data_IF_685428148757
#
_entry.id   IF_685428148757
#
_cell.length_a   1.000
_cell.length_b   1.000
_cell.length_c   1.000
_cell.angle_alpha   90.00
_cell.angle_beta   90.00
_cell.angle_gamma   90.00
#
_symmetry.space_group_name_H-M   'P 1'
#
loop_
_entity.id
_entity.type
_entity.pdbx_description
1 polymer ?
#
# COMPACT_ATOMS: atom_id res chain seq x y z
N UNK A 1 -0.88 24.47 -17.09
CA UNK A 1 -0.75 22.62 -17.59
C UNK A 1 -2.79 22.88 -17.87
N UNK A 2 -3.34 22.24 -19.02
CA UNK A 2 -4.63 22.29 -19.26
C UNK A 2 -5.36 21.09 -18.43
N UNK A 3 -5.19 20.75 -17.13
CA UNK A 3 -5.89 19.50 -16.73
C UNK A 3 -6.48 18.25 -17.15
N UNK A 4 -7.67 19.41 -17.82
CA UNK A 4 -8.37 18.27 -18.31
C UNK A 4 -8.18 17.70 -19.76
N UNK A 5 -7.46 18.32 -20.57
CA UNK A 5 -6.42 17.90 -21.80
C UNK A 5 -5.43 16.92 -21.43
N UNK A 6 -4.87 17.08 -20.41
CA UNK A 6 -4.17 15.90 -19.74
C UNK A 6 -4.25 14.85 -19.23
N UNK A 7 -5.80 14.63 -18.68
CA UNK A 7 -6.68 13.42 -18.15
C UNK A 7 -7.08 13.19 -19.11
N UNK A 8 -7.51 13.69 -20.14
CA UNK A 8 -7.68 12.44 -21.57
C UNK A 8 -6.87 12.70 -22.06
N UNK A 9 -5.79 12.27 -22.04
CA UNK A 9 -4.66 11.62 -23.03
C UNK A 9 -4.29 10.46 -21.98
N UNK A 10 -4.20 10.55 -20.82
CA UNK A 10 -4.22 9.47 -20.03
C UNK A 10 -5.20 8.54 -20.17
N UNK A 11 -6.72 8.66 -20.10
CA UNK A 11 -7.78 8.18 -20.42
C UNK A 11 -7.39 7.34 -21.73
N UNK A 12 -7.79 8.48 -22.88
CA UNK A 12 -7.22 7.33 -24.03
C UNK A 12 -6.09 6.37 -24.00
N UNK A 13 -4.77 6.60 -23.35
CA UNK A 13 -3.88 5.46 -23.12
C UNK A 13 -4.54 4.39 -22.59
N UNK A 14 -4.91 4.13 -21.35
CA UNK A 14 -5.70 3.29 -21.11
C UNK A 14 -7.21 2.48 -21.27
N UNK A 15 -7.44 3.90 -21.91
CA UNK A 15 -8.39 2.99 -23.03
C UNK A 15 -8.01 2.06 -24.09
N UNK A 16 -7.03 2.53 -24.98
CA UNK A 16 -6.57 1.74 -26.06
C UNK A 16 -5.77 0.49 -25.18
N UNK A 17 -5.44 0.16 -24.38
CA UNK A 17 -4.76 -1.13 -23.50
C UNK A 17 -5.39 -1.43 -22.86
N UNK A 18 -7.13 -1.60 -23.03
CA UNK A 18 -8.58 -2.30 -22.03
C UNK A 18 -8.95 -3.27 -22.94
N UNK A 19 -8.89 -4.25 -22.36
CA UNK A 19 -9.69 -5.21 -22.67
C UNK A 19 -10.97 -5.35 -21.89
N UNK A 20 -12.32 -4.90 -22.65
CA UNK A 20 -13.30 -4.71 -21.81
C UNK A 20 -13.70 -5.84 -21.48
N UNK A 21 -13.40 -7.45 -21.92
CA UNK A 21 -13.89 -8.76 -21.60
C UNK A 21 -13.73 -9.35 -20.29
N UNK A 22 -12.57 -8.51 -19.76
CA UNK A 22 -11.39 -9.04 -18.56
C UNK A 22 -11.91 -8.00 -16.91
N UNK A 23 -12.85 -6.59 -17.22
CA UNK A 23 -13.69 -6.34 -16.30
C UNK A 23 -14.59 -6.49 -15.90
N UNK A 24 -15.52 -7.63 -16.33
CA UNK A 24 -16.43 -8.29 -15.26
C UNK A 24 -15.54 -8.96 -14.14
N UNK A 25 -14.57 -9.77 -14.45
CA UNK A 25 -14.02 -10.34 -13.49
C UNK A 25 -13.18 -9.77 -12.56
N UNK A 26 -12.51 -8.47 -13.17
CA UNK A 26 -11.74 -7.41 -12.43
C UNK A 26 -12.96 -6.62 -11.43
N UNK A 27 -13.78 -6.72 -11.81
CA UNK A 27 -15.08 -5.89 -10.58
C UNK A 27 -15.40 -6.87 -9.54
N UNK A 28 -15.86 -7.81 -10.24
CA UNK A 28 -16.57 -9.68 -9.16
C UNK A 28 -15.25 -9.89 -8.10
N UNK A 29 -13.78 -9.58 -8.75
CA UNK A 29 -12.42 -9.89 -7.84
C UNK A 29 -12.34 -8.89 -6.82
N UNK A 30 -12.80 -7.70 -7.04
CA UNK A 30 -13.07 -6.53 -5.95
C UNK A 30 -14.71 -6.06 -5.04
N UNK A 31 -15.15 -7.13 -5.40
CA UNK A 31 -16.50 -7.76 -4.79
C UNK A 31 -17.85 -6.48 -5.51
N UNK A 32 -17.48 -6.16 -6.49
CA UNK A 32 -18.10 -5.21 -7.15
C UNK A 32 -17.98 -3.31 -6.65
N UNK A 33 -17.20 -3.35 -5.89
CA UNK A 33 -16.97 -2.26 -4.95
C UNK A 33 -16.74 -0.77 -6.44
N UNK A 34 -15.73 -1.20 -7.75
CA UNK A 34 -15.36 -0.19 -8.66
C UNK A 34 -15.71 -0.49 -9.74
N UNK A 35 -15.26 0.29 -11.02
CA UNK A 35 -15.62 -0.21 -11.93
C UNK A 35 -14.47 -0.33 -12.77
N UNK A 36 -14.20 -0.84 -13.72
CA UNK A 36 -12.66 -1.14 -14.31
C UNK A 36 -13.35 -0.59 -16.09
N UNK A 37 -11.99 -0.30 -16.65
CA UNK A 37 -11.73 -0.14 -18.17
C UNK A 37 -11.17 -1.66 -19.01
N UNK A 38 -11.34 -2.61 -17.36
CA UNK A 38 -10.42 -4.04 -17.97
C UNK A 38 -9.07 -3.69 -18.43
N UNK A 39 -8.40 -3.19 -17.87
CA UNK A 39 -6.62 -2.81 -17.99
C UNK A 39 -5.27 -3.53 -16.97
N UNK A 40 -5.26 -4.88 -17.33
CA UNK A 40 -4.43 -5.67 -16.51
C UNK A 40 -3.42 -4.84 -15.77
N UNK A 41 -2.64 -5.10 -14.91
CA UNK A 41 -1.55 -4.16 -14.35
C UNK A 41 0.40 -3.91 -15.35
N UNK A 42 0.14 -5.06 -15.50
CA UNK A 42 1.33 -4.58 -16.72
C UNK A 42 0.75 -3.85 -17.89
N UNK A 43 0.13 -4.10 -18.53
CA UNK A 43 -0.79 -3.05 -19.19
C UNK A 43 -1.02 -1.33 -19.35
N UNK A 44 -1.38 -1.30 -17.88
CA UNK A 44 -1.86 -0.37 -17.08
C UNK A 44 -0.01 0.54 -17.70
N UNK A 45 0.78 -0.14 -16.39
CA UNK A 45 1.91 0.80 -16.08
C UNK A 45 2.39 1.18 -17.57
N UNK A 46 2.39 -0.06 -18.69
CA UNK A 46 3.10 0.71 -19.69
C UNK A 46 2.52 1.72 -20.48
N UNK A 47 0.89 1.41 -20.65
CA UNK A 47 -0.09 2.97 -21.01
C UNK A 47 0.60 3.93 -20.06
N UNK A 48 0.67 4.16 -18.90
CA UNK A 48 0.50 5.24 -18.27
C UNK A 48 1.85 5.50 -17.79
N UNK A 49 2.94 5.08 -17.65
CA UNK A 49 4.22 5.66 -17.93
C UNK A 49 5.04 6.29 -18.35
N UNK A 50 4.76 6.75 -19.62
CA UNK A 50 4.84 8.04 -20.23
C UNK A 50 4.02 8.97 -19.95
N UNK A 51 2.88 9.00 -19.28
CA UNK A 51 2.22 10.21 -18.47
C UNK A 51 2.49 10.85 -17.64
N UNK A 52 2.57 9.46 -16.64
CA UNK A 52 3.46 9.42 -14.91
C UNK A 52 4.74 10.25 -15.33
N UNK A 53 5.82 9.82 -16.06
CA UNK A 53 7.61 10.47 -16.31
C UNK A 53 6.96 11.67 -17.16
N UNK A 54 6.17 12.59 -17.85
CA UNK A 54 5.82 13.86 -18.06
C UNK A 54 5.67 14.90 -16.87
N UNK A 55 5.25 13.95 -15.97
CA UNK A 55 4.75 15.43 -14.47
C UNK A 55 6.01 14.81 -13.62
N UNK A 56 7.22 14.26 -13.52
CA UNK A 56 8.23 14.56 -12.90
C UNK A 56 9.04 15.72 -12.41
N UNK A 57 8.49 16.92 -13.20
CA UNK A 57 8.75 17.91 -12.00
C UNK A 57 8.34 18.92 -11.96
N UNK A 58 6.73 18.07 -11.80
CA UNK A 58 5.43 18.91 -11.41
C UNK A 58 5.34 19.57 -9.48
N UNK A 59 6.37 18.70 -8.91
CA UNK A 59 6.75 19.07 -7.53
C UNK A 59 5.48 18.37 -6.38
N UNK A 60 5.74 18.05 -5.15
CA UNK A 60 5.08 17.78 -4.38
C UNK A 60 3.12 18.06 -4.44
N UNK A 61 3.18 19.34 -4.73
CA UNK A 61 1.76 19.75 -5.02
C UNK A 61 0.87 19.40 -5.98
N UNK A 62 1.73 19.41 -7.05
CA UNK A 62 1.38 19.13 -8.52
C UNK A 62 1.05 17.29 -8.50
N UNK A 63 1.78 16.41 -7.99
CA UNK A 63 1.59 15.30 -7.88
C UNK A 63 0.38 14.78 -7.20
N UNK A 64 0.18 15.77 -5.51
CA UNK A 64 -1.07 15.71 -5.29
C UNK A 64 -1.72 16.02 -5.57
N UNK A 65 -2.09 17.10 -6.30
CA UNK A 65 -3.23 17.62 -7.54
C UNK A 65 -3.39 16.52 -8.57
N UNK A 66 -2.73 16.05 -9.26
CA UNK A 66 -2.92 15.24 -9.63
C UNK A 66 -3.23 14.08 -9.41
N UNK A 67 -2.69 13.13 -8.40
CA UNK A 67 -3.59 11.95 -7.55
C UNK A 67 -4.81 12.34 -6.75
N UNK A 68 -5.56 13.25 -6.53
CA UNK A 68 -6.68 13.97 -6.32
C UNK A 68 -7.53 13.88 -7.87
N UNK A 69 -7.26 14.33 -8.99
CA UNK A 69 -7.56 14.26 -10.01
C UNK A 69 -8.01 12.71 -10.60
N UNK A 70 -6.95 11.71 -10.29
CA UNK A 70 -6.89 10.52 -10.85
C UNK A 70 -8.43 10.14 -9.73
N UNK A 71 -8.02 10.24 -8.57
CA UNK A 71 -8.97 9.99 -7.53
C UNK A 71 -10.75 9.81 -7.95
N UNK A 72 -10.64 11.09 -8.73
CA UNK A 72 -12.04 11.26 -8.96
C UNK A 72 -12.60 10.91 -9.89
N UNK A 73 -11.59 9.78 -10.73
CA UNK A 73 -12.25 9.48 -11.46
C UNK A 73 -13.05 8.28 -11.43
N UNK A 74 -14.20 7.35 -11.82
CA UNK A 74 -14.86 6.19 -11.40
C UNK A 74 -14.30 4.93 -12.02
N UNK A 75 -13.33 4.62 -12.67
CA UNK A 75 -12.75 3.15 -12.82
C UNK A 75 -11.41 2.95 -11.93
N UNK A 76 -11.62 1.79 -11.42
CA UNK A 76 -9.75 1.58 -10.39
C UNK A 76 -8.70 1.91 -10.98
N UNK A 77 -8.56 2.06 -12.30
CA UNK A 77 -7.18 1.57 -12.67
C UNK A 77 -6.68 3.41 -12.89
N UNK A 78 -7.69 4.47 -12.63
CA UNK A 78 -7.18 5.60 -12.27
C UNK A 78 -6.41 5.78 -10.77
N UNK A 79 -7.35 5.35 -10.18
CA UNK A 79 -6.49 5.20 -8.73
C UNK A 79 -5.34 4.73 -8.47
N UNK A 80 -5.23 3.18 -9.40
CA UNK A 80 -3.70 2.80 -9.19
C UNK A 80 -2.98 3.48 -10.25
N UNK A 81 -2.99 4.36 -11.18
CA UNK A 81 -2.23 5.11 -11.45
C UNK A 81 -1.84 6.19 -10.48
N UNK A 82 -2.91 7.26 -10.12
CA UNK A 82 -2.06 7.68 -8.97
C UNK A 82 -1.36 7.45 -7.87
N UNK A 83 -1.76 6.24 -7.34
CA UNK A 83 -0.46 5.18 -6.50
C UNK A 83 0.99 4.92 -7.63
N UNK A 84 0.95 4.73 -8.73
CA UNK A 84 2.10 4.58 -9.21
C UNK A 84 2.70 5.66 -9.35
N UNK A 85 2.01 7.01 -9.39
CA UNK A 85 2.32 8.18 -9.59
C UNK A 85 3.28 8.77 -8.71
N UNK A 86 2.55 8.46 -7.01
CA UNK A 86 2.80 8.94 -5.91
C UNK A 86 4.13 7.64 -5.70
N UNK A 87 3.88 6.61 -5.45
CA UNK A 87 4.99 6.29 -4.98
C UNK A 87 6.47 6.72 -5.92
N UNK A 88 6.32 6.64 -6.96
CA UNK A 88 7.46 6.98 -8.02
C UNK A 88 7.95 8.00 -7.43
N UNK A 89 7.39 8.82 -6.55
CA UNK A 89 8.25 10.23 -5.95
C UNK A 89 7.98 10.67 -4.21
N UNK A 90 7.43 9.07 -3.29
CA UNK A 90 7.10 9.35 -2.12
C UNK A 90 8.79 9.69 -1.41
N UNK A 91 10.00 9.56 -2.12
CA UNK A 91 11.20 10.09 -0.96
C UNK A 91 11.31 11.49 -1.33
N UNK A 92 10.42 12.28 -2.33
CA UNK A 92 10.61 13.60 -2.59
C UNK A 92 9.45 14.18 -1.74
N UNK A 93 8.71 13.65 -1.53
CA UNK A 93 7.20 14.45 -0.24
C UNK A 93 7.46 15.28 1.25
N UNK A 94 7.26 16.22 1.00
CA UNK A 94 7.65 16.41 2.38
C UNK A 94 6.68 15.83 3.80
N UNK A 95 7.00 16.46 4.71
CA UNK A 95 6.37 16.00 5.83
C UNK A 95 4.55 16.26 6.02
N UNK A 96 4.28 17.37 5.45
CA UNK A 96 3.09 18.04 5.27
C UNK A 96 2.29 17.37 5.06
N UNK A 97 2.42 16.43 3.75
CA UNK A 97 1.95 15.42 3.00
C UNK A 97 0.98 14.77 3.44
N UNK A 98 1.32 14.18 4.66
CA UNK A 98 0.79 12.87 5.15
C UNK A 98 -0.75 13.27 5.41
N UNK A 99 -1.46 13.82 6.01
CA UNK A 99 -2.73 14.29 5.89
C UNK A 99 -3.75 14.09 4.69
N UNK A 100 -3.20 14.55 3.46
CA UNK A 100 -4.06 14.84 2.14
C UNK A 100 -3.20 13.01 1.91
N UNK A 101 -2.69 12.16 2.17
CA UNK A 101 -2.22 11.02 1.48
C UNK A 101 -3.05 9.83 2.67
N UNK A 102 -2.94 10.22 3.82
CA UNK A 102 -4.24 9.18 4.99
C UNK A 102 -6.05 10.04 4.43
N UNK A 103 -6.37 11.13 3.70
CA UNK A 103 -7.44 11.31 3.41
C UNK A 103 -7.88 10.37 1.95
N UNK A 104 -7.01 10.09 1.30
CA UNK A 104 -6.61 8.95 -0.04
C UNK A 104 -6.94 7.10 0.41
N UNK A 105 -6.41 6.99 1.77
CA UNK A 105 -6.42 6.21 2.38
C UNK A 105 -8.46 5.67 2.70
N UNK A 106 -8.89 6.74 3.00
CA UNK A 106 -10.20 6.65 3.80
C UNK A 106 -10.83 6.92 2.85
N UNK A 107 -10.75 7.71 1.39
CA UNK A 107 -11.35 7.83 0.05
C UNK A 107 -11.63 6.46 -0.32
N UNK A 108 -13.33 5.70 -1.17
CA UNK A 108 -12.64 4.54 -1.73
C UNK A 108 -11.47 3.11 -1.81
N UNK A 109 -11.75 3.26 0.11
CA UNK A 109 -11.22 2.68 0.48
C UNK A 109 -11.46 1.15 -0.11
N UNK A 110 -9.66 -0.07 -0.48
CA UNK A 110 -9.67 -0.95 -0.28
C UNK A 110 -8.84 -1.62 -0.21
N UNK A 111 -8.28 -2.83 -0.06
CA UNK A 111 -7.06 -2.95 0.34
C UNK A 111 -5.99 -3.15 -1.11
N UNK A 112 -6.15 -3.03 -2.05
CA UNK A 112 -5.79 -3.09 -3.44
C UNK A 112 -4.69 -1.17 -3.81
N UNK A 113 -5.63 -0.76 -3.29
CA UNK A 113 -4.90 0.80 -2.97
C UNK A 113 -4.00 1.24 -1.45
N UNK A 114 -4.96 0.66 -0.61
CA UNK A 114 -4.60 1.43 0.73
C UNK A 114 -3.39 0.39 1.14
N UNK A 115 -2.56 -0.79 0.18
CA UNK A 115 -1.50 -1.03 0.92
C UNK A 115 -0.46 -0.92 -0.03
N UNK A 116 -0.72 0.01 -1.34
CA UNK A 116 0.58 0.56 -2.10
C UNK A 116 0.43 1.72 -1.07
N UNK A 117 -0.60 2.71 -1.04
CA UNK A 117 -0.19 3.35 -0.04
C UNK A 117 0.68 3.80 1.25
N UNK A 118 -0.26 2.40 2.46
CA UNK A 118 0.72 2.57 2.87
C UNK A 118 2.24 1.89 3.10
N UNK A 119 2.94 0.79 2.43
CA UNK A 119 4.04 0.07 1.98
C UNK A 119 4.86 0.68 0.98
N UNK A 120 4.35 1.88 0.03
CA UNK A 120 5.54 2.37 -0.89
C UNK A 120 5.40 3.76 -0.66
N UNK A 121 4.04 4.47 -0.15
CA UNK A 121 4.27 6.08 -0.16
C UNK A 121 4.44 6.91 1.13
N UNK A 122 3.62 6.19 2.07
CA UNK A 122 3.48 6.75 4.03
C UNK A 122 4.38 6.02 3.95
N UNK A 123 5.02 4.62 3.88
CA UNK A 123 6.20 3.75 4.38
C UNK A 123 7.75 4.78 3.73
N UNK A 124 7.83 5.12 2.76
CA UNK A 124 8.78 5.50 2.16
C UNK A 124 9.36 7.00 2.97
N UNK A 125 7.69 7.73 2.91
CA UNK A 125 7.75 9.20 3.22
C UNK A 125 8.12 8.94 5.20
N UNK A 126 7.61 7.85 5.75
CA UNK A 126 8.01 7.99 6.74
C UNK A 126 9.21 7.43 7.35
N UNK A 127 10.04 6.97 6.52
CA UNK A 127 11.34 6.02 6.75
C UNK A 127 12.31 7.34 6.47
N UNK A 128 11.46 8.27 5.36
CA UNK A 128 12.66 9.69 5.33
C UNK A 128 12.60 10.83 6.67
N UNK A 129 11.52 10.85 7.42
CA UNK A 129 10.97 11.62 7.91
C UNK A 129 10.27 10.81 9.48
N UNK A 130 11.42 10.17 10.22
CA UNK A 130 10.97 10.04 11.30
C UNK A 130 10.37 10.21 12.49
N UNK A 131 10.45 11.87 12.28
CA UNK A 131 9.28 12.40 13.04
C UNK A 131 7.91 12.19 12.77
N UNK A 132 7.27 11.56 11.56
CA UNK A 132 5.70 11.00 11.23
C UNK A 132 5.69 9.49 12.23
N UNK A 133 6.96 9.12 12.74
CA UNK A 133 6.62 7.34 13.43
C UNK A 133 5.49 8.30 14.90
N UNK A 134 5.04 9.10 15.31
CA UNK A 134 4.09 9.92 16.06
C UNK A 134 2.70 9.44 15.50
N UNK A 135 2.45 10.40 14.03
CA UNK A 135 1.44 9.87 13.30
C UNK A 135 1.12 8.44 13.49
N UNK A 136 2.16 7.66 13.07
CA UNK A 136 1.84 6.11 13.05
C UNK A 136 1.46 5.62 14.24
N UNK A 137 1.94 5.98 15.52
CA UNK A 137 1.45 5.44 16.93
C UNK A 137 -0.20 5.75 16.87
N UNK A 138 -0.38 7.23 16.62
CA UNK A 138 -1.84 7.31 16.48
C UNK A 138 -2.55 6.85 15.76
N UNK A 139 -2.22 6.24 14.60
CA UNK A 139 -3.40 5.71 13.72
C UNK A 139 -3.16 4.30 13.88
N UNK A 140 -2.09 3.34 14.44
CA UNK A 140 -2.72 2.39 15.25
C UNK A 140 -3.52 1.94 16.14
N UNK A 141 -4.35 2.76 16.73
CA UNK A 141 -5.19 2.89 17.76
C UNK A 141 -6.52 3.67 16.78
N UNK A 142 -6.26 4.19 15.52
CA UNK A 142 -7.41 4.59 14.58
C UNK A 142 -8.80 4.19 14.74
N UNK A 143 -10.33 4.39 14.68
CA UNK A 143 -11.27 3.98 14.36
C UNK A 143 -11.58 3.61 13.39
N UNK A 144 -11.09 4.14 11.82
CA UNK A 144 -11.15 3.45 10.76
C UNK A 144 -9.53 2.70 10.80
N UNK A 145 -10.24 1.38 10.82
CA UNK A 145 -9.45 -0.06 10.38
C UNK A 145 -8.37 0.19 9.51
N UNK A 146 -8.85 1.13 8.12
CA UNK A 146 -7.83 1.29 7.13
C UNK A 146 -6.60 1.99 7.51
N UNK A 147 -6.98 3.17 8.30
CA UNK A 147 -5.90 3.55 8.56
C UNK A 147 -4.88 2.96 10.14
N UNK A 148 -5.58 2.10 10.56
CA UNK A 148 -4.98 0.69 11.39
C UNK A 148 -3.82 -0.02 10.54
N UNK A 149 -4.45 -0.33 9.56
CA UNK A 149 -3.65 -0.81 8.75
C UNK A 149 -2.52 -0.73 7.94
N UNK A 150 -2.75 0.75 7.87
CA UNK A 150 -1.10 1.85 7.27
C UNK A 150 -0.11 1.46 8.58
N UNK A 151 -1.23 1.90 9.59
CA UNK A 151 0.32 1.48 10.43
C UNK A 151 0.80 0.35 10.61
N UNK A 152 -0.07 -0.74 10.57
CA UNK A 152 1.04 -1.83 10.70
C UNK A 152 1.66 -2.51 9.35
N UNK A 153 1.17 -1.62 8.49
CA UNK A 153 1.91 -1.78 7.22
C UNK A 153 3.45 -1.15 6.44
N UNK A 154 3.12 0.36 7.40
CA UNK A 154 4.33 1.46 6.59
C UNK A 154 5.80 1.12 6.63
N UNK A 155 5.87 0.26 7.58
CA UNK A 155 7.42 -0.60 7.43
C UNK A 155 7.39 -1.64 6.72
N UNK A 156 6.64 -2.24 6.28
CA UNK A 156 6.81 -3.73 5.13
C UNK A 156 7.84 -3.84 4.47
N UNK A 157 8.55 -3.26 3.93
CA UNK A 157 9.93 -3.02 3.16
C UNK A 157 11.32 -2.41 3.84
N UNK A 158 11.42 -2.02 5.04
CA UNK A 158 12.33 -1.51 5.78
C UNK A 158 13.27 -2.50 6.37
N UNK A 159 13.12 -3.68 5.92
CA UNK A 159 14.29 -4.87 6.47
C UNK A 159 14.65 -4.59 7.56
N UNK A 160 16.20 -4.27 7.59
CA UNK A 160 16.73 -3.72 9.04
C UNK A 160 16.48 -2.22 9.50
N UNK A 161 16.20 -1.68 8.35
CA UNK A 161 15.18 -0.45 9.39
C UNK A 161 14.36 -0.44 9.84
N UNK A 162 13.62 -1.48 10.21
CA UNK A 162 12.36 -1.52 10.69
C UNK A 162 12.45 -1.26 11.98
N UNK A 163 11.77 -0.10 12.92
CA UNK A 163 11.26 -0.30 14.01
C UNK A 163 10.61 -1.55 14.70
N UNK A 164 11.42 -2.69 15.66
CA UNK A 164 10.76 -3.17 15.43
C UNK A 164 10.11 -3.02 16.56
N UNK A 165 10.00 -2.58 17.70
CA UNK A 165 9.09 -2.31 18.69
C UNK A 165 7.82 -2.05 18.43
N UNK A 166 7.94 -0.47 17.77
CA UNK A 166 6.71 -0.11 16.77
C UNK A 166 6.06 -1.10 16.07
N UNK A 167 6.40 -2.37 15.20
CA UNK A 167 5.83 -3.07 14.37
C UNK A 167 5.04 -4.52 15.31
N UNK A 168 5.67 -4.61 16.26
CA UNK A 168 5.20 -5.77 17.60
C UNK A 168 3.85 -4.52 18.27
N UNK A 169 3.82 -3.74 18.56
CA UNK A 169 3.59 -3.01 19.56
C UNK A 169 1.85 -2.95 18.76
N UNK A 170 2.24 -2.49 17.41
CA UNK A 170 0.63 -2.39 16.80
C UNK A 170 0.16 -4.01 16.32
N UNK A 171 1.14 -4.50 15.89
CA UNK A 171 0.44 -5.51 15.95
C UNK A 171 -0.24 -6.28 17.24
N UNK A 172 0.35 -6.07 18.37
CA UNK A 172 -0.06 -6.96 19.43
C UNK A 172 -1.62 -5.96 20.42
N UNK A 173 -1.71 -4.41 19.73
CA UNK A 173 -2.53 -3.40 20.28
C UNK A 173 -3.81 -3.64 19.09
N UNK A 174 -3.81 -4.93 18.08
CA UNK A 174 -4.64 -5.00 17.21
C UNK A 174 -4.57 -6.59 17.03
N UNK A 175 -4.41 -7.04 18.20
CA UNK A 175 -4.61 -8.44 17.69
C UNK A 175 -5.63 -9.28 18.26
N UNK A 176 -6.45 -8.67 18.73
CA UNK A 176 -8.06 -9.11 19.15
C UNK A 176 -9.15 -8.95 18.28
N UNK A 177 -8.68 -7.59 17.13
CA UNK A 177 -9.47 -7.20 15.89
C UNK A 177 -10.18 -8.37 15.29
N UNK A 178 -11.28 -8.30 15.27
CA UNK A 178 -11.96 -9.29 14.33
C UNK A 178 -12.41 -8.83 12.55
N UNK A 179 -11.67 -7.92 12.34
CA UNK A 179 -11.71 -7.30 10.82
C UNK A 179 -10.55 -8.20 10.23
N UNK A 180 -11.13 -8.68 8.81
CA UNK A 180 -10.55 -9.77 8.25
C UNK A 180 -8.97 -8.79 7.66
N UNK A 181 -9.09 -7.70 7.21
CA UNK A 181 -7.69 -7.46 6.51
C UNK A 181 -6.90 -6.68 7.82
N UNK A 182 -7.23 -6.22 9.16
CA UNK A 182 -6.47 -6.29 9.63
C UNK A 182 -5.66 -8.02 10.51
N UNK A 183 -6.69 -8.58 10.80
CA UNK A 183 -5.47 -10.14 10.78
C UNK A 183 -4.68 -10.20 9.54
N UNK A 184 -5.09 -10.02 8.60
CA UNK A 184 -4.28 -10.65 7.09
C UNK A 184 -2.78 -9.43 7.02
N UNK A 185 -3.26 -7.92 7.62
CA UNK A 185 -2.02 -7.17 7.56
C UNK A 185 -0.98 -7.36 8.86
N UNK A 186 -1.03 -8.03 9.65
CA UNK A 186 -0.49 -8.33 10.97
C UNK A 186 0.10 -9.62 10.56
N UNK A 187 -0.04 -10.46 10.11
CA UNK A 187 0.11 -11.83 9.44
C UNK A 187 1.44 -11.54 8.42
N UNK A 188 0.92 -10.55 7.61
CA UNK A 188 1.69 -10.11 6.67
C UNK A 188 3.23 -9.34 6.93
N UNK A 189 2.65 -8.47 7.72
CA UNK A 189 3.72 -7.18 8.46
C UNK A 189 5.17 -8.80 9.12
N UNK A 190 4.28 -9.02 9.84
CA UNK A 190 5.02 -10.32 10.42
C UNK A 190 6.20 -10.75 9.81
N UNK A 191 5.11 -11.81 8.74
CA UNK A 191 6.31 -12.78 7.72
C UNK A 191 7.01 -12.01 6.76
N UNK A 192 6.38 -10.94 6.44
CA UNK A 192 7.93 -10.12 5.92
C UNK A 192 9.24 -9.49 6.45
N UNK A 193 8.71 -9.14 7.98
CA UNK A 193 9.88 -9.00 8.70
C UNK A 193 10.72 -10.54 9.15
N UNK A 194 9.71 -11.24 8.85
CA UNK A 194 11.06 -12.65 8.99
C UNK A 194 11.94 -13.29 8.65
N UNK A 195 11.92 -12.63 7.25
CA UNK A 195 12.92 -12.50 6.20
C UNK A 195 14.45 -11.53 6.88
N UNK A 196 14.03 -10.92 7.45
CA UNK A 196 15.43 -9.76 8.45
C UNK A 196 15.59 -10.37 9.76
N UNK A 197 14.52 -10.68 10.72
CA UNK A 197 14.83 -11.63 11.79
C UNK A 197 13.80 -12.77 12.17
N UNK A 198 14.15 -13.84 12.05
CA UNK A 198 12.99 -14.80 12.16
C UNK A 198 12.59 -15.25 13.50
N UNK A 199 13.91 -15.39 14.66
CA UNK A 199 13.83 -15.14 15.66
C UNK A 199 12.71 -14.00 16.53
N UNK A 200 12.87 -13.10 16.36
CA UNK A 200 11.80 -12.48 17.27
C UNK A 200 10.48 -12.18 16.83
N UNK A 201 10.47 -12.71 15.67
CA UNK A 201 9.11 -12.94 15.01
C UNK A 201 8.19 -14.22 15.93
N UNK A 202 9.67 -15.50 15.64
CA UNK A 202 9.01 -16.55 16.73
C UNK A 202 8.64 -16.11 18.09
N UNK A 203 9.39 -15.18 19.09
CA UNK A 203 9.07 -15.06 20.13
C UNK A 203 8.13 -13.80 20.49
N UNK A 204 7.76 -12.99 19.31
CA UNK A 204 6.78 -12.58 19.68
C UNK A 204 5.25 -13.37 19.31
N UNK A 205 5.06 -14.11 18.21
CA UNK A 205 4.20 -14.74 18.11
C UNK A 205 3.84 -15.83 19.14
N UNK A 206 4.98 -16.44 19.92
CA UNK A 206 5.07 -17.17 20.64
C UNK A 206 4.01 -16.50 22.24
N UNK A 207 4.81 -15.61 22.56
CA UNK A 207 4.03 -14.42 23.46
C UNK A 207 2.87 -13.57 23.25
N UNK A 208 2.25 -13.36 21.88
CA UNK A 208 1.41 -12.94 21.76
C UNK A 208 0.12 -13.76 21.03
N UNK A 209 -1.11 -13.57 21.96
CA UNK A 209 -2.54 -14.11 21.43
C UNK A 209 -3.23 -13.43 20.29
N UNK A 210 -2.28 -14.11 18.99
CA UNK A 210 -2.64 -13.46 18.24
C UNK A 210 -3.97 -14.50 17.09
N UNK A 211 -4.32 -13.98 16.48
CA UNK A 211 -5.97 -14.57 15.50
C UNK A 211 -5.15 -16.00 14.75
N UNK A 212 -5.70 -16.92 14.75
CA UNK A 212 -5.36 -18.48 13.85
C UNK A 212 -4.70 -17.93 12.89
N UNK A 213 -5.57 -17.32 12.16
CA UNK A 213 -5.06 -16.06 10.60
C UNK A 213 -3.84 -15.74 10.28
N UNK A 214 -3.43 -14.56 11.38
CA UNK A 214 -2.24 -13.71 11.88
C UNK A 214 -1.42 -14.37 11.85
N UNK A 215 -0.89 -15.62 12.84
CA UNK A 215 -0.45 -16.42 13.21
C UNK A 215 -0.09 -17.43 12.44
N UNK A 216 -1.10 -18.15 11.52
CA UNK A 216 -0.48 -18.97 10.53
C UNK A 216 0.05 -18.12 9.16
N UNK A 217 -0.47 -16.82 9.02
CA UNK A 217 0.71 -16.07 7.98
C UNK A 217 1.88 -15.45 8.21
N UNK A 218 1.97 -15.09 9.20
CA UNK A 218 3.08 -14.86 10.09
C UNK A 218 4.56 -15.72 9.92
N UNK A 219 3.72 -17.07 10.38
CA UNK A 219 4.74 -18.04 10.34
C UNK A 219 5.29 -18.64 8.96
N UNK A 220 4.36 -18.23 8.37
CA UNK A 220 4.19 -19.28 6.77
C UNK A 220 6.08 -19.40 6.27
N UNK A 221 6.97 -18.15 6.72
CA UNK A 221 8.22 -18.02 5.80
C UNK A 221 8.92 -18.37 6.92
N UNK A 222 8.75 -18.65 8.17
CA UNK A 222 9.70 -19.60 9.13
C UNK A 222 9.36 -21.38 8.92
N UNK A 223 8.40 -21.80 8.39
CA UNK A 223 8.22 -23.05 8.85
C UNK A 223 8.25 -23.37 7.04
N UNK A 224 9.46 -22.77 5.95
CA UNK A 224 9.14 -23.06 4.80
C UNK A 224 10.57 -23.38 5.10
N UNK A 225 10.97 -25.07 4.76
CA UNK A 225 12.34 -25.55 4.82
C UNK A 225 13.57 -24.27 4.28
N UNK A 226 14.70 -24.14 4.72
CA UNK A 226 15.35 -23.35 4.07
C UNK A 226 15.99 -23.80 2.33
N UNK A 227 15.80 -22.71 1.44
CA UNK A 227 16.10 -23.20 0.28
C UNK A 227 17.92 -23.81 0.44
N UNK A 228 18.24 -25.39 -0.46
CA UNK A 228 19.48 -25.21 -0.26
C UNK A 228 20.55 -24.46 -0.89
N UNK A 229 21.42 -23.85 -0.37
CA UNK A 229 22.46 -22.75 -0.54
C UNK A 229 22.67 -23.45 -1.60
N UNK A 230 22.55 -22.06 -2.84
CA UNK A 230 23.20 -22.08 -4.38
C UNK A 230 24.89 -22.12 -3.88
N UNK A 231 25.24 -23.41 -4.14
CA UNK A 231 26.74 -23.60 -4.16
C UNK A 231 27.56 -22.90 -5.38
N UNK A 232 28.07 -21.95 -4.63
CA UNK A 232 29.07 -20.73 -4.93
C UNK A 232 29.52 -21.58 -6.40
#
# INVERSE_FOLDING_TARGET
MNRTADLAQLRAALTAAADPARAPAMRAYMRDRFDFLGVAAPARRKAAGPWIKSHDAAGPDGWLELADALWRQPEREFQYVAVDLLARHAARLPASVLPRLLALVSDKSWWDTVDGLAAWIVGELVRARRELQADMDRLAGDGDFWLRRVAILHQLYWKRETDTERLFRYCAANAADPEFFIRKAIGWALREYAYTDAEAVRGFVASTALSPLSRREALKRIQQKPLPAKEA
#
